data_IF_819223741649
#
_entry.id   IF_819223741649
#
_cell.length_a   1.000
_cell.length_b   1.000
_cell.length_c   1.000
_cell.angle_alpha   90.00
_cell.angle_beta   90.00
_cell.angle_gamma   90.00
#
_symmetry.space_group_name_H-M   'P 1'
#
loop_
_entity.id
_entity.type
_entity.pdbx_description
1 polymer ?
#
# COMPACT_ATOMS: atom_id res chain seq x y z
N UNK A 1 -34.77 -40.19 40.22
CA UNK A 1 -34.95 -38.94 39.79
C UNK A 1 -34.30 -37.97 38.61
N UNK A 2 -35.05 -38.18 37.30
CA UNK A 2 -36.58 -38.16 37.17
C UNK A 2 -37.00 -36.97 37.68
N UNK A 3 -37.75 -36.21 36.94
CA UNK A 3 -37.91 -36.11 35.40
C UNK A 3 -38.36 -34.79 34.69
N UNK A 4 -38.81 -35.10 33.56
CA UNK A 4 -38.79 -33.49 32.67
C UNK A 4 -40.47 -33.30 32.25
N UNK A 5 -40.80 -32.34 31.05
CA UNK A 5 -42.16 -31.63 31.31
C UNK A 5 -42.97 -31.14 31.84
N UNK A 6 -43.30 -29.99 31.17
CA UNK A 6 -43.61 -29.71 29.92
C UNK A 6 -44.65 -28.49 29.46
N UNK A 7 -45.35 -27.38 28.74
CA UNK A 7 -46.19 -26.60 28.06
C UNK A 7 -47.04 -25.97 29.18
N UNK A 8 -48.13 -25.51 28.69
CA UNK A 8 -49.01 -25.09 27.69
C UNK A 8 -49.29 -23.66 27.34
N UNK A 9 -49.92 -22.76 26.63
CA UNK A 9 -50.42 -21.56 26.37
C UNK A 9 -51.66 -21.21 26.33
N UNK A 10 -52.64 -20.14 25.86
CA UNK A 10 -53.60 -19.11 25.45
C UNK A 10 -54.17 -18.37 26.86
N UNK A 11 -55.08 -17.24 26.63
CA UNK A 11 -55.79 -16.75 26.00
C UNK A 11 -55.54 -15.25 25.73
N UNK A 12 -55.43 -14.33 24.51
CA UNK A 12 -56.65 -14.13 23.39
C UNK A 12 -57.93 -13.53 23.60
N UNK A 13 -58.71 -12.72 22.60
CA UNK A 13 -59.71 -12.16 22.34
C UNK A 13 -60.21 -10.87 22.93
N UNK A 14 -61.29 -9.94 22.88
CA UNK A 14 -61.53 -8.97 21.71
C UNK A 14 -62.84 -8.02 20.94
N UNK A 15 -63.01 -7.17 20.55
CA UNK A 15 -63.97 -6.23 20.20
C UNK A 15 -63.43 -4.80 20.71
N UNK A 16 -64.03 -3.73 19.88
CA UNK A 16 -65.33 -3.39 19.14
C UNK A 16 -65.91 -2.32 19.77
N UNK A 17 -66.43 -1.34 18.93
CA UNK A 17 -66.71 -0.40 18.18
C UNK A 17 -67.22 1.12 18.09
N UNK A 18 -67.04 1.26 17.02
CA UNK A 18 -67.88 2.58 16.06
C UNK A 18 -68.13 4.11 16.87
N UNK A 19 -67.83 5.23 15.96
CA UNK A 19 -68.52 5.81 15.48
C UNK A 19 -68.48 7.58 15.65
N UNK A 20 -68.80 8.43 14.85
CA UNK A 20 -69.66 9.78 14.77
C UNK A 20 -68.37 10.74 14.65
N UNK A 21 -68.74 11.93 14.31
CA UNK A 21 -67.46 13.25 13.65
C UNK A 21 -68.40 14.35 14.13
N UNK A 22 -67.03 15.41 14.08
CA UNK A 22 -67.83 16.47 13.66
C UNK A 22 -66.46 17.77 12.92
N UNK A 23 -66.56 18.58 12.15
CA UNK A 23 -65.62 19.69 11.87
C UNK A 23 -65.60 20.47 13.35
N UNK A 24 -64.44 21.41 13.73
CA UNK A 24 -64.43 22.49 13.00
C UNK A 24 -62.60 22.78 13.08
N UNK A 25 -62.30 23.98 12.25
CA UNK A 25 -60.74 24.50 12.40
C UNK A 25 -60.60 25.77 13.82
N UNK A 26 -59.66 25.88 13.49
CA UNK A 26 -58.69 26.47 14.27
C UNK A 26 -56.94 26.77 14.83
N UNK A 27 -56.32 27.96 14.22
CA UNK A 27 -54.86 27.64 14.63
C UNK A 27 -54.47 27.64 15.47
N UNK A 28 -53.16 26.85 15.68
CA UNK A 28 -52.07 26.79 16.96
C UNK A 28 -51.14 27.83 16.83
N UNK A 29 -50.69 27.85 17.96
CA UNK A 29 -49.55 28.87 18.83
C UNK A 29 -48.07 28.37 18.53
N UNK A 30 -47.01 29.37 18.30
CA UNK A 30 -45.62 28.98 18.04
C UNK A 30 -45.14 28.30 19.07
N UNK A 31 -44.58 27.07 19.04
CA UNK A 31 -43.52 26.15 20.19
C UNK A 31 -42.27 26.82 19.76
N UNK A 32 -41.55 26.91 21.10
CA UNK A 32 -40.16 27.12 21.16
C UNK A 32 -39.42 26.23 20.95
N UNK A 33 -38.37 25.45 20.52
CA UNK A 33 -37.58 24.84 19.89
C UNK A 33 -36.14 24.77 20.29
N UNK A 34 -35.69 24.12 21.23
CA UNK A 34 -34.04 24.52 21.42
C UNK A 34 -33.43 23.58 20.83
N UNK A 35 -32.43 24.29 19.60
CA UNK A 35 -31.86 23.17 18.77
C UNK A 35 -29.91 22.95 19.99
N UNK A 36 -30.38 22.42 20.29
CA UNK A 36 -28.63 21.40 20.91
C UNK A 36 -27.89 21.18 19.47
N UNK A 37 -26.92 22.38 19.59
CA UNK A 37 -25.68 22.45 18.20
C UNK A 37 -24.73 21.33 18.02
N UNK A 38 -24.80 20.67 17.83
CA UNK A 38 -23.77 19.35 18.12
C UNK A 38 -22.76 19.83 16.95
N UNK A 39 -22.00 20.58 17.56
CA UNK A 39 -20.81 21.02 16.65
C UNK A 39 -19.65 20.13 16.38
N UNK A 40 -20.57 19.22 15.21
CA UNK A 40 -18.99 18.51 14.34
C UNK A 40 -18.52 19.52 13.23
N UNK A 41 -17.36 19.75 13.98
CA UNK A 41 -16.35 20.97 13.25
C UNK A 41 -15.66 19.95 12.78
N UNK A 42 -16.46 19.96 10.82
CA UNK A 42 -16.17 19.55 9.23
C UNK A 42 -14.70 20.31 9.18
N UNK A 43 -13.77 19.74 8.70
CA UNK A 43 -12.79 20.23 8.35
C UNK A 43 -13.35 21.42 7.15
N UNK A 44 -12.46 22.48 7.54
CA UNK A 44 -12.34 23.79 6.74
C UNK A 44 -12.25 23.27 5.23
N UNK A 45 -12.57 22.93 3.82
CA UNK A 45 -12.16 22.50 2.58
C UNK A 45 -12.06 23.58 1.81
N UNK A 46 -10.65 24.22 2.34
CA UNK A 46 -10.23 25.83 1.80
C UNK A 46 -9.82 24.63 0.12
N UNK A 47 -10.31 25.64 -0.98
CA UNK A 47 -9.56 25.35 -2.31
C UNK A 47 -8.27 24.84 -2.53
N UNK A 48 -7.87 23.72 -3.02
CA UNK A 48 -6.30 23.43 -3.30
C UNK A 48 -5.73 24.31 -4.28
N UNK A 49 -4.48 24.71 -4.01
CA UNK A 49 -3.58 25.62 -4.54
C UNK A 49 -3.31 25.07 -5.59
N UNK A 50 -3.77 26.18 -7.28
CA UNK A 50 -3.79 25.84 -8.39
C UNK A 50 -5.06 24.62 -8.89
N UNK A 51 -5.70 25.07 -8.36
CA UNK A 51 -6.68 24.04 -8.55
C UNK A 51 -6.64 22.46 -8.95
N UNK A 52 -5.64 22.22 -8.75
CA UNK A 52 -5.54 20.70 -8.88
C UNK A 52 -6.40 19.99 -8.68
N UNK A 53 -6.90 18.98 -9.34
CA UNK A 53 -7.59 17.90 -8.74
C UNK A 53 -6.52 16.58 -9.38
N UNK A 54 -6.37 15.19 -8.17
CA UNK A 54 -5.89 14.53 -8.60
C UNK A 54 -7.17 13.71 -9.16
N UNK A 55 -6.61 12.67 -10.44
CA UNK A 55 -7.14 11.43 -11.04
C UNK A 55 -7.43 10.44 -9.47
N UNK A 56 -8.29 9.23 -9.57
CA UNK A 56 -8.45 8.64 -9.50
C UNK A 56 -7.26 7.78 -8.75
N UNK A 57 -7.11 6.94 -7.45
CA UNK A 57 -5.93 6.20 -7.73
C UNK A 57 -5.87 4.99 -7.95
N UNK A 58 -4.84 4.24 -8.45
CA UNK A 58 -5.26 2.86 -9.21
C UNK A 58 -4.52 2.13 -8.28
N UNK A 59 -5.26 1.39 -7.11
CA UNK A 59 -4.15 0.41 -6.86
C UNK A 59 -4.35 -0.86 -7.72
N UNK A 60 -2.81 -1.68 -8.16
CA UNK A 60 -3.28 -3.06 -9.00
C UNK A 60 -3.56 -3.72 -8.42
N UNK A 61 -4.68 -4.48 -9.20
CA UNK A 61 -5.76 -5.63 -8.68
C UNK A 61 -5.09 -7.08 -9.49
N UNK A 62 -4.00 -7.33 -8.82
CA UNK A 62 -3.35 -8.68 -9.61
C UNK A 62 -3.92 -9.92 -8.92
N UNK A 63 -4.50 -11.06 -9.36
CA UNK A 63 -4.31 -11.83 -8.63
C UNK A 63 -2.84 -12.35 -8.96
N UNK A 64 -2.48 -13.58 -7.71
CA UNK A 64 -1.55 -14.24 -7.82
C UNK A 64 -2.05 -15.60 -7.68
N UNK A 65 -1.64 -16.91 -8.68
CA UNK A 65 -2.01 -18.06 -8.23
C UNK A 65 -1.37 -19.25 -8.37
N UNK A 66 -1.00 -20.07 -7.41
CA UNK A 66 0.08 -21.42 -7.81
C UNK A 66 -0.36 -22.31 -8.56
N UNK A 67 0.36 -22.67 -9.84
CA UNK A 67 0.21 -24.03 -10.41
C UNK A 67 1.12 -24.83 -10.47
N UNK A 68 0.77 -26.43 -10.03
CA UNK A 68 1.52 -27.25 -11.01
C UNK A 68 1.45 -27.73 -11.81
N UNK A 69 1.34 -26.74 -13.00
CA UNK A 69 1.31 -27.69 -14.60
C UNK A 69 2.35 -27.44 -15.22
N UNK A 70 2.55 -28.45 -16.56
CA UNK A 70 3.84 -28.27 -17.65
C UNK A 70 3.95 -26.75 -17.85
N UNK A 71 5.00 -25.97 -17.72
CA UNK A 71 5.80 -24.85 -17.88
C UNK A 71 5.29 -24.73 -19.65
N UNK A 72 5.40 -25.63 -20.68
CA UNK A 72 4.95 -25.95 -22.20
C UNK A 72 3.23 -25.69 -22.40
N UNK A 73 2.73 -26.32 -21.48
CA UNK A 73 1.19 -26.41 -21.82
C UNK A 73 0.72 -25.00 -20.88
N UNK A 74 1.31 -24.39 -20.72
CA UNK A 74 0.84 -22.65 -19.88
C UNK A 74 -0.12 -22.17 -21.19
N UNK A 75 -1.10 -21.17 -20.79
CA UNK A 75 -1.94 -20.00 -21.59
C UNK A 75 -1.99 -18.92 -21.00
N UNK A 76 -1.42 -17.69 -22.03
CA UNK A 76 -1.79 -16.98 -21.71
C UNK A 76 -0.87 -15.35 -22.36
N UNK A 77 -0.49 -14.24 -21.97
CA UNK A 77 -0.17 -13.33 -23.09
C UNK A 77 1.30 -13.28 -22.97
N UNK A 78 1.99 -13.42 -21.59
CA UNK A 78 3.90 -13.73 -21.00
C UNK A 78 4.14 -14.54 -20.10
N UNK A 79 4.47 -15.57 -20.80
CA UNK A 79 5.80 -16.27 -19.73
C UNK A 79 6.36 -16.19 -19.33
N UNK A 80 6.96 -15.94 -18.45
CA UNK A 80 8.22 -15.47 -17.86
C UNK A 80 9.26 -16.83 -17.47
N UNK A 81 10.82 -17.06 -17.52
CA UNK A 81 11.51 -17.89 -16.95
C UNK A 81 12.80 -17.42 -16.34
N UNK A 82 12.75 -17.43 -14.77
CA UNK A 82 13.68 -16.59 -14.09
C UNK A 82 14.73 -17.72 -14.32
N UNK A 83 16.45 -17.31 -14.41
CA UNK A 83 17.29 -18.04 -14.67
C UNK A 83 18.51 -17.58 -13.88
N UNK A 84 19.22 -18.66 -13.49
CA UNK A 84 20.37 -18.11 -13.29
C UNK A 84 21.50 -18.20 -14.08
N UNK A 85 23.11 -17.89 -13.84
CA UNK A 85 24.04 -17.85 -14.57
C UNK A 85 24.44 -19.17 -14.93
N UNK A 86 23.91 -19.94 -14.01
CA UNK A 86 24.55 -21.67 -14.37
C UNK A 86 23.11 -22.68 -15.09
N UNK A 87 21.75 -21.86 -15.03
CA UNK A 87 20.72 -22.77 -15.48
C UNK A 87 20.61 -22.45 -17.46
N UNK A 88 21.70 -21.64 -17.78
CA UNK A 88 21.95 -21.24 -19.33
C UNK A 88 23.08 -21.81 -19.63
N UNK A 89 23.80 -23.06 -18.72
CA UNK A 89 24.57 -23.75 -19.21
C UNK A 89 23.93 -24.88 -20.28
N UNK A 90 25.31 -24.93 -21.44
CA UNK A 90 24.68 -25.77 -22.09
C UNK A 90 25.44 -27.42 -22.22
N UNK A 91 24.71 -28.13 -22.85
CA UNK A 91 25.47 -29.55 -23.05
C UNK A 91 26.52 -29.63 -24.42
N UNK A 92 26.80 -30.68 -25.29
CA UNK A 92 28.17 -31.00 -26.23
C UNK A 92 27.26 -30.42 -27.83
N UNK A 93 25.92 -30.08 -27.43
CA UNK A 93 25.09 -29.93 -28.72
C UNK A 93 24.71 -28.84 -28.89
N UNK A 94 25.60 -27.54 -27.86
CA UNK A 94 24.86 -26.58 -27.86
C UNK A 94 23.63 -26.19 -27.69
N UNK A 95 22.76 -26.93 -26.93
CA UNK A 95 21.73 -27.12 -26.25
C UNK A 95 21.38 -26.90 -24.97
N UNK A 96 20.98 -26.42 -24.47
CA UNK A 96 20.57 -25.48 -23.05
C UNK A 96 20.62 -27.43 -21.89
N UNK A 97 21.37 -27.55 -21.32
CA UNK A 97 20.71 -28.26 -20.21
C UNK A 97 20.26 -28.25 -19.01
N UNK A 98 19.34 -27.13 -19.18
CA UNK A 98 18.54 -26.70 -17.86
C UNK A 98 16.96 -27.86 -19.07
N UNK A 99 16.11 -28.60 -18.16
CA UNK A 99 15.03 -28.96 -18.78
C UNK A 99 13.92 -28.12 -18.95
N UNK A 100 14.06 -27.16 -18.35
CA UNK A 100 12.89 -26.24 -18.67
C UNK A 100 13.03 -25.08 -19.79
N UNK A 101 14.53 -25.10 -19.64
CA UNK A 101 15.23 -23.98 -21.21
C UNK A 101 15.17 -25.22 -22.47
N UNK A 102 15.46 -26.27 -22.23
CA UNK A 102 15.62 -27.24 -23.44
C UNK A 102 14.08 -27.49 -23.92
N UNK A 103 13.09 -27.95 -23.32
CA UNK A 103 11.78 -28.04 -23.24
C UNK A 103 11.45 -26.94 -24.27
N UNK A 104 10.94 -25.84 -23.73
CA UNK A 104 10.84 -24.71 -24.57
C UNK A 104 11.47 -24.40 -25.56
N UNK A 105 13.18 -24.04 -25.78
CA UNK A 105 13.55 -23.70 -27.55
C UNK A 105 13.30 -25.06 -28.18
N UNK A 106 13.28 -26.08 -27.77
CA UNK A 106 13.39 -27.41 -28.22
C UNK A 106 11.80 -27.75 -29.19
N UNK A 107 10.58 -26.91 -28.44
CA UNK A 107 9.65 -26.13 -29.24
C UNK A 107 9.08 -25.30 -29.99
N UNK A 108 10.46 -24.45 -30.06
CA UNK A 108 10.80 -23.00 -30.81
C UNK A 108 11.74 -23.07 -31.84
N UNK A 109 12.29 -24.60 -31.82
CA UNK A 109 13.23 -24.68 -33.17
C UNK A 109 14.86 -24.19 -32.89
N UNK A 110 15.06 -23.78 -31.54
CA UNK A 110 16.76 -23.20 -31.42
C UNK A 110 16.50 -21.81 -31.09
N UNK A 111 15.13 -20.98 -31.09
CA UNK A 111 15.27 -19.65 -31.57
C UNK A 111 15.34 -18.72 -30.33
N UNK A 112 15.24 -19.97 -29.20
CA UNK A 112 15.36 -19.35 -27.05
C UNK A 112 17.19 -19.17 -27.46
N UNK A 113 17.44 -20.19 -27.70
CA UNK A 113 19.37 -20.05 -27.61
C UNK A 113 19.71 -19.47 -28.58
N UNK A 114 19.42 -19.05 -29.88
CA UNK A 114 19.82 -18.22 -30.95
C UNK A 114 19.87 -16.76 -30.24
N UNK A 115 18.51 -16.11 -30.03
CA UNK A 115 18.03 -14.70 -29.55
C UNK A 115 18.62 -14.56 -27.65
N UNK A 116 18.98 -15.34 -27.07
CA UNK A 116 20.06 -15.05 -25.77
C UNK A 116 21.58 -15.30 -26.47
N UNK A 117 22.07 -15.89 -27.21
CA UNK A 117 23.61 -15.76 -28.11
C UNK A 117 23.65 -14.13 -28.48
N UNK A 118 22.76 -13.57 -29.07
CA UNK A 118 22.89 -12.48 -30.03
C UNK A 118 22.66 -11.71 -28.85
N UNK A 119 21.67 -11.70 -28.00
CA UNK A 119 21.41 -10.63 -26.88
C UNK A 119 22.24 -10.00 -25.53
N UNK A 120 23.89 -11.31 -25.82
CA UNK A 120 24.57 -11.15 -24.33
C UNK A 120 23.87 -11.60 -23.66
N UNK A 121 22.28 -12.32 -23.35
CA UNK A 121 21.70 -12.60 -22.02
C UNK A 121 22.59 -13.67 -21.55
N UNK A 122 23.31 -14.16 -19.99
CA UNK A 122 23.99 -14.33 -19.74
C UNK A 122 23.34 -14.60 -17.98
N UNK A 123 22.30 -14.30 -17.55
CA UNK A 123 21.71 -14.49 -16.48
C UNK A 123 21.90 -13.81 -15.45
N UNK A 124 22.86 -12.69 -15.87
CA UNK A 124 23.22 -11.93 -15.09
C UNK A 124 21.96 -10.79 -14.24
N UNK A 125 21.87 -10.92 -12.99
CA UNK A 125 21.05 -9.32 -12.64
C UNK A 125 20.32 -8.24 -12.94
N UNK A 126 19.29 -8.36 -14.00
CA UNK A 126 18.82 -7.13 -14.44
C UNK A 126 18.98 -7.20 -15.93
N UNK A 127 19.70 -8.58 -16.21
CA UNK A 127 18.63 -8.82 -17.31
C UNK A 127 18.01 -9.19 -18.31
N UNK A 128 17.16 -9.05 -19.00
CA UNK A 128 16.16 -9.63 -19.53
C UNK A 128 15.90 -9.94 -21.26
N UNK A 129 15.38 -10.70 -21.55
CA UNK A 129 14.96 -10.93 -23.03
C UNK A 129 13.55 -10.94 -23.23
N UNK A 130 12.59 -10.63 -24.48
CA UNK A 130 11.15 -10.92 -24.30
C UNK A 130 11.19 -11.29 -25.67
N UNK A 131 10.79 -12.60 -26.26
CA UNK A 131 10.67 -12.77 -27.20
C UNK A 131 9.01 -13.22 -28.04
N UNK A 132 9.00 -12.63 -28.84
CA UNK A 132 6.96 -12.62 -29.26
C UNK A 132 6.89 -14.14 -30.44
N UNK A 133 6.43 -14.79 -29.88
CA UNK A 133 6.18 -16.39 -30.33
C UNK A 133 4.49 -16.61 -31.46
N UNK A 134 4.46 -16.60 -32.32
CA UNK A 134 3.50 -17.10 -33.01
C UNK A 134 3.30 -18.75 -32.74
N UNK A 135 1.82 -19.05 -32.73
CA UNK A 135 1.31 -20.86 -32.44
C UNK A 135 1.35 -21.60 -31.03
N UNK A 136 2.55 -20.90 -30.54
CA UNK A 136 2.27 -21.12 -29.18
C UNK A 136 1.33 -20.88 -28.09
N UNK A 137 0.86 -21.82 -27.36
CA UNK A 137 -0.18 -21.37 -25.98
C UNK A 137 0.09 -20.03 -25.43
N UNK A 138 1.40 -19.24 -25.49
CA UNK A 138 1.54 -18.10 -24.87
C UNK A 138 1.75 -17.08 -26.03
N UNK A 139 1.73 -16.39 -25.72
CA UNK A 139 2.01 -14.61 -26.94
C UNK A 139 3.80 -14.46 -27.18
N UNK A 140 4.00 -14.57 -25.89
CA UNK A 140 5.50 -13.96 -25.34
C UNK A 140 6.22 -14.69 -24.26
N UNK A 141 7.57 -14.86 -24.09
CA UNK A 141 8.18 -15.51 -23.50
C UNK A 141 9.34 -15.08 -23.25
N UNK A 142 9.85 -14.81 -21.85
CA UNK A 142 11.08 -13.68 -21.66
C UNK A 142 12.15 -14.20 -20.55
N UNK A 143 13.14 -14.37 -20.63
CA UNK A 143 14.25 -14.70 -19.43
C UNK A 143 14.35 -13.95 -18.79
N UNK A 144 14.77 -14.08 -17.17
CA UNK A 144 14.77 -13.19 -16.46
C UNK A 144 16.47 -13.32 -15.84
N UNK A 145 17.29 -12.07 -15.81
CA UNK A 145 18.86 -13.22 -14.67
C UNK A 145 18.34 -12.89 -13.78
N UNK A 146 18.27 -13.92 -12.96
CA UNK A 146 18.73 -14.08 -11.24
C UNK A 146 19.67 -13.72 -10.76
N UNK A 147 21.51 -13.38 -11.72
CA UNK A 147 22.09 -13.42 -11.44
C UNK A 147 22.95 -14.91 -10.56
N UNK A 148 23.76 -15.16 -9.86
CA UNK A 148 25.04 -15.61 -9.23
C UNK A 148 24.20 -16.63 -8.44
N UNK A 149 23.84 -18.11 -8.51
CA UNK A 149 23.65 -19.06 -7.65
C UNK A 149 24.02 -18.74 -6.28
N UNK A 150 24.45 -18.12 -5.86
CA UNK A 150 25.16 -18.58 -4.32
C UNK A 150 24.04 -17.51 -3.09
N UNK A 151 23.57 -18.35 -2.07
CA UNK A 151 22.79 -17.87 -1.48
C UNK A 151 23.82 -16.89 -0.46
N UNK A 152 23.38 -15.55 -0.43
CA UNK A 152 24.23 -14.58 0.36
C UNK A 152 23.37 -13.22 0.60
N UNK A 153 21.78 -13.82 1.60
CA UNK A 153 21.06 -12.66 2.22
C UNK A 153 19.81 -11.95 1.22
N UNK A 154 20.28 -12.38 -0.28
CA UNK A 154 19.74 -11.63 -1.25
C UNK A 154 19.28 -12.24 -2.40
N UNK A 155 18.80 -13.50 -1.81
CA UNK A 155 17.46 -14.14 -2.57
C UNK A 155 16.21 -13.72 -3.07
N UNK A 156 16.02 -12.84 -1.81
CA UNK A 156 14.63 -12.28 -2.11
C UNK A 156 14.35 -10.99 -2.46
N UNK A 157 15.85 -10.61 -2.82
CA UNK A 157 15.67 -9.04 -3.58
C UNK A 157 15.91 -9.81 -5.31
N UNK A 158 16.34 -10.84 -5.71
CA UNK A 158 16.51 -11.31 -7.45
C UNK A 158 15.23 -11.61 -7.52
N UNK A 159 14.30 -12.47 -6.52
CA UNK A 159 13.09 -13.00 -6.62
C UNK A 159 12.02 -11.92 -7.00
N UNK A 160 12.43 -10.38 -6.07
CA UNK A 160 11.96 -9.10 -6.32
C UNK A 160 12.00 -9.11 -8.15
N UNK A 161 13.17 -8.48 -8.36
CA UNK A 161 13.67 -8.28 -9.43
C UNK A 161 13.02 -8.90 -10.72
N UNK A 162 12.87 -10.34 -10.55
CA UNK A 162 12.31 -11.00 -11.89
C UNK A 162 10.49 -10.43 -11.45
N UNK A 163 9.79 -10.53 -10.36
CA UNK A 163 8.43 -9.45 -10.33
C UNK A 163 8.30 -8.40 -11.27
N UNK A 164 9.31 -7.62 -11.21
CA UNK A 164 10.02 -5.91 -11.53
C UNK A 164 9.41 -6.50 -12.43
N UNK A 165 10.71 -7.20 -13.73
CA UNK A 165 11.10 -7.11 -14.82
C UNK A 165 9.60 -7.72 -15.38
N UNK A 166 8.98 -8.89 -14.94
CA UNK A 166 8.00 -8.98 -15.10
C UNK A 166 6.19 -8.31 -15.35
N UNK A 167 6.20 -7.23 -14.49
CA UNK A 167 5.54 -5.84 -14.19
C UNK A 167 6.13 -5.10 -15.41
N UNK A 168 7.45 -5.04 -15.84
CA UNK A 168 7.76 -4.08 -16.73
C UNK A 168 7.41 -4.45 -18.44
N UNK A 169 8.06 -5.96 -18.04
CA UNK A 169 7.73 -6.29 -19.51
C UNK A 169 5.88 -6.45 -19.92
N UNK A 170 4.98 -6.81 -19.05
CA UNK A 170 3.59 -7.18 -19.16
C UNK A 170 2.95 -5.73 -19.46
N UNK A 171 3.75 -4.68 -18.93
CA UNK A 171 3.44 -3.16 -19.15
C UNK A 171 3.57 -2.93 -20.73
N UNK A 172 4.77 -3.19 -21.23
CA UNK A 172 5.25 -3.39 -22.41
C UNK A 172 4.58 -3.92 -23.93
N UNK A 173 3.97 -5.37 -23.47
CA UNK A 173 3.35 -6.21 -24.18
C UNK A 173 2.37 -6.07 -23.89
N UNK A 174 1.39 -5.11 -23.27
CA UNK A 174 -0.06 -5.08 -22.68
C UNK A 174 -0.94 -6.49 -22.62
N UNK A 175 0.29 -7.23 -21.64
CA UNK A 175 -0.26 -8.50 -21.23
C UNK A 175 -1.36 -8.45 -20.22
N UNK A 176 -2.59 -9.68 -20.06
CA UNK A 176 -3.69 -9.60 -19.04
C UNK A 176 -2.96 -10.68 -18.24
N UNK A 177 -2.40 -11.60 -18.60
CA UNK A 177 -2.36 -12.48 -17.87
C UNK A 177 -0.83 -13.23 -18.00
N UNK A 178 -0.04 -12.86 -17.28
CA UNK A 178 1.14 -13.70 -17.48
C UNK A 178 1.40 -14.83 -16.60
N UNK A 179 2.97 -15.82 -16.92
CA UNK A 179 2.93 -16.73 -15.89
C UNK A 179 4.92 -16.69 -15.35
N UNK A 180 5.15 -16.81 -13.81
CA UNK A 180 6.88 -16.76 -14.13
C UNK A 180 6.44 -18.66 -13.32
N UNK A 181 7.76 -19.03 -13.78
CA UNK A 181 8.46 -20.19 -13.41
C UNK A 181 9.96 -19.78 -13.13
N UNK A 182 10.21 -20.72 -12.25
CA UNK A 182 12.09 -20.64 -11.86
C UNK A 182 12.61 -21.39 -12.61
N UNK A 183 13.84 -21.80 -13.41
CA UNK A 183 14.87 -22.41 -13.93
C UNK A 183 15.34 -23.54 -13.32
N UNK A 184 15.83 -23.21 -12.24
CA UNK A 184 16.44 -24.11 -11.21
C UNK A 184 15.28 -24.29 -10.10
N UNK A 185 16.17 -25.61 -9.35
CA UNK A 185 15.05 -26.07 -8.43
C UNK A 185 15.21 -25.08 -7.16
N UNK A 186 14.45 -24.53 -6.67
CA UNK A 186 14.12 -23.46 -5.29
C UNK A 186 13.70 -24.38 -4.25
N UNK A 187 14.47 -24.65 -2.94
CA UNK A 187 14.49 -25.51 -1.89
C UNK A 187 13.32 -25.35 -1.06
N UNK A 188 12.17 -26.06 -0.73
CA UNK A 188 11.35 -25.95 -0.17
C UNK A 188 11.08 -24.80 0.84
N UNK A 189 12.17 -25.01 1.88
CA UNK A 189 11.73 -23.71 3.02
C UNK A 189 11.82 -21.90 2.04
N UNK A 190 12.40 -22.29 1.13
CA UNK A 190 12.46 -20.98 0.22
C UNK A 190 11.65 -20.59 -0.35
N UNK A 191 10.41 -21.37 -1.11
CA UNK A 191 9.96 -21.82 -2.36
C UNK A 191 8.11 -20.38 -1.77
N UNK A 192 8.23 -20.30 -0.73
CA UNK A 192 7.47 -19.41 0.31
C UNK A 192 7.54 -18.04 0.27
N UNK A 193 8.76 -17.76 0.56
CA UNK A 193 9.66 -16.64 0.04
C UNK A 193 9.39 -15.73 -1.38
N UNK A 194 10.12 -16.96 -1.99
CA UNK A 194 10.18 -16.51 -3.63
C UNK A 194 9.56 -16.20 -4.44
N UNK A 195 8.20 -16.60 -3.88
CA UNK A 195 6.82 -16.61 -4.26
C UNK A 195 6.26 -15.28 -3.96
N UNK A 196 6.44 -15.00 -2.90
CA UNK A 196 5.48 -13.66 -2.15
C UNK A 196 6.61 -12.58 -2.31
N UNK A 197 7.81 -13.03 -2.73
CA UNK A 197 8.93 -11.71 -3.51
C UNK A 197 8.53 -11.38 -5.00
N UNK A 198 8.62 -12.64 -5.55
CA UNK A 198 7.88 -12.51 -7.08
C UNK A 198 6.84 -11.35 -6.95
N UNK A 199 5.58 -11.82 -6.26
CA UNK A 199 4.79 -11.35 -5.71
C UNK A 199 4.75 -9.67 -6.12
N UNK A 200 5.41 -9.27 -4.95
CA UNK A 200 5.75 -7.95 -4.35
C UNK A 200 6.57 -7.39 -5.24
N UNK A 201 7.53 -7.65 -6.08
CA UNK A 201 8.09 -7.08 -7.27
C UNK A 201 6.82 -6.73 -8.17
N UNK A 202 6.14 -8.03 -8.72
CA UNK A 202 5.03 -7.53 -9.86
C UNK A 202 4.39 -7.11 -9.12
N UNK A 203 3.66 -6.30 -8.05
CA UNK A 203 2.28 -5.74 -7.34
C UNK A 203 3.23 -3.54 -7.59
N UNK A 204 4.51 -4.01 -7.02
CA UNK A 204 5.49 -2.80 -6.89
C UNK A 204 5.76 -2.04 -8.35
N UNK A 205 6.26 -2.96 -9.10
CA UNK A 205 6.90 -2.24 -10.91
C UNK A 205 5.32 -2.45 -11.31
N UNK A 206 3.86 -2.94 -11.21
CA UNK A 206 3.03 -2.72 -11.92
C UNK A 206 2.54 -1.27 -11.51
N UNK A 207 2.80 -1.03 -9.80
CA UNK A 207 2.02 0.46 -9.46
C UNK A 207 2.64 1.48 -10.69
N UNK A 208 1.90 2.70 -11.23
CA UNK A 208 2.27 3.88 -11.68
C UNK A 208 1.24 5.03 -11.41
N UNK A 209 2.17 5.51 -10.65
CA UNK A 209 1.19 7.01 -10.05
C UNK A 209 1.02 7.92 -11.03
N UNK A 210 0.04 7.77 -11.31
CA UNK A 210 -0.83 8.56 -12.83
C UNK A 210 -1.64 9.50 -12.01
N UNK A 211 -1.74 9.91 -11.02
CA UNK A 211 -3.05 10.82 -10.13
C UNK A 211 -2.90 12.36 -10.82
N UNK A 212 -1.45 12.82 -11.24
CA UNK A 212 -1.50 14.00 -11.62
C UNK A 212 -0.74 14.72 -12.79
N UNK A 213 -1.51 13.37 -14.07
CA UNK A 213 -0.84 13.49 -15.37
C UNK A 213 -2.18 13.60 -16.04
N UNK A 214 -2.21 14.45 -17.17
CA UNK A 214 -3.42 14.16 -17.98
C UNK A 214 -3.67 13.64 -19.10
N UNK A 215 -2.85 12.70 -19.38
CA UNK A 215 -2.61 11.45 -20.25
C UNK A 215 -1.54 9.97 -19.45
N UNK A 216 -2.23 8.96 -19.85
CA UNK A 216 -1.76 7.61 -19.18
C UNK A 216 -2.55 6.50 -20.02
N UNK A 217 -1.01 5.51 -19.50
CA UNK A 217 -1.69 4.00 -19.81
C UNK A 217 -1.79 3.11 -18.67
N UNK A 218 -2.53 2.59 -18.43
CA UNK A 218 -3.57 1.94 -17.32
C UNK A 218 -2.20 0.56 -17.62
N UNK A 219 -1.96 -0.32 -16.84
CA UNK A 219 -1.18 -1.47 -17.05
C UNK A 219 -2.65 -2.34 -17.28
N UNK A 220 -2.33 -3.79 -17.72
CA UNK A 220 -3.63 -4.34 -18.38
C UNK A 220 -3.76 -5.71 -17.41
N UNK A 221 -2.60 -5.83 -16.86
CA UNK A 221 -1.84 -7.00 -15.81
C UNK A 221 -2.57 -7.42 -15.03
N UNK A 222 -3.73 -8.56 -15.03
CA UNK A 222 -4.78 -8.93 -13.90
C UNK A 222 -4.32 -10.26 -13.19
N UNK A 223 -3.44 -11.25 -14.09
CA UNK A 223 -3.30 -12.50 -13.00
C UNK A 223 -1.67 -12.69 -13.23
N UNK A 224 -1.05 -13.70 -12.02
CA UNK A 224 0.17 -13.92 -12.36
C UNK A 224 -0.10 -15.08 -12.08
N UNK A 225 0.28 -16.23 -12.76
CA UNK A 225 0.60 -17.37 -12.30
C UNK A 225 1.95 -17.84 -12.10
N UNK A 226 2.45 -18.84 -11.00
CA UNK A 226 3.65 -18.69 -10.08
C UNK A 226 3.84 -20.30 -10.02
N UNK A 227 4.09 -20.97 -10.91
CA UNK A 227 4.93 -22.36 -11.51
C UNK A 227 5.45 -23.08 -10.30
N UNK A 228 5.33 -24.17 -10.11
CA UNK A 228 6.41 -24.99 -9.73
C UNK A 228 6.89 -24.53 -7.92
N UNK A 229 5.82 -24.08 -7.59
CA UNK A 229 6.08 -23.40 -5.70
C UNK A 229 5.58 -24.25 -5.01
N UNK A 230 4.71 -25.56 -5.09
CA UNK A 230 3.93 -26.26 -4.48
C UNK A 230 2.56 -25.24 -4.68
N UNK A 231 1.01 -26.14 -4.16
CA UNK A 231 -0.20 -25.75 -3.85
C UNK A 231 -0.62 -25.92 -2.56
N UNK A 232 -1.25 -24.79 -2.14
CA UNK A 232 -2.06 -25.38 -0.82
C UNK A 232 -2.37 -23.65 0.09
N UNK A 233 -2.65 -23.94 1.44
CA UNK A 233 -3.03 -22.82 2.03
C UNK A 233 -2.27 -21.98 2.79
N UNK A 234 -1.03 -22.34 3.04
CA UNK A 234 0.09 -21.40 3.43
C UNK A 234 0.70 -20.79 2.54
N UNK A 235 0.81 -21.57 0.83
CA UNK A 235 1.40 -20.48 0.07
C UNK A 235 0.37 -19.72 -0.79
N UNK A 236 -1.26 -19.23 -0.31
CA UNK A 236 -1.83 -18.49 -0.95
C UNK A 236 -2.02 -17.42 0.13
N UNK A 237 -1.77 -17.78 1.33
CA UNK A 237 -2.07 -16.73 2.51
C UNK A 237 -0.84 -15.96 2.78
N UNK A 238 0.20 -16.55 2.47
CA UNK A 238 1.72 -16.06 1.85
C UNK A 238 1.81 -14.97 0.87
N UNK A 239 1.26 -15.26 -0.07
CA UNK A 239 0.96 -14.40 -1.25
C UNK A 239 -0.26 -13.31 -1.00
N UNK A 240 -1.40 -13.62 -0.41
CA UNK A 240 -2.32 -12.51 0.38
C UNK A 240 -1.45 -11.52 1.19
N UNK A 241 -0.40 -11.87 2.15
CA UNK A 241 0.47 -11.33 2.76
C UNK A 241 1.53 -10.06 1.95
N UNK A 242 1.37 -10.93 1.01
CA UNK A 242 2.82 -10.03 0.43
C UNK A 242 1.99 -8.94 -0.33
N UNK A 243 0.84 -9.12 -0.68
CA UNK A 243 -0.08 -8.21 -1.17
C UNK A 243 -0.40 -7.01 -0.17
N UNK A 244 -1.16 -7.77 0.77
CA UNK A 244 -1.30 -6.66 2.50
C UNK A 244 -0.24 -5.55 2.09
N UNK A 245 0.99 -6.39 2.66
CA UNK A 245 2.03 -5.27 2.50
C UNK A 245 2.53 -4.10 1.59
N UNK A 246 1.98 -4.87 0.14
CA UNK A 246 2.19 -4.09 -0.84
C UNK A 246 1.48 -2.55 -0.91
N UNK A 247 -0.29 -2.75 -0.74
CA UNK A 247 -0.84 -2.12 -0.78
C UNK A 247 -0.71 -1.05 0.47
N UNK A 248 0.15 -1.44 1.61
CA UNK A 248 0.22 -0.25 2.60
C UNK A 248 1.85 0.57 1.87
N UNK A 249 2.95 -0.36 1.17
CA UNK A 249 3.74 0.32 0.48
C UNK A 249 3.48 1.61 -0.87
N UNK A 250 2.22 1.30 -1.30
CA UNK A 250 1.73 1.87 -2.76
C UNK A 250 1.10 2.53 -1.61
N UNK A 251 0.25 3.12 -0.64
CA UNK A 251 -0.02 4.03 -0.02
C UNK A 251 0.59 4.72 0.48
N UNK A 252 1.81 4.55 0.76
CA UNK A 252 3.31 5.35 1.23
C UNK A 252 3.92 5.93 0.39
N UNK A 253 3.87 5.07 -0.93
CA UNK A 253 4.69 5.92 -2.06
C UNK A 253 3.21 7.25 -2.68
N UNK A 254 2.41 6.49 -2.92
CA UNK A 254 1.07 7.72 -3.06
C UNK A 254 0.74 9.04 -2.00
N UNK A 255 0.95 8.66 -0.65
CA UNK A 255 1.54 9.89 0.11
C UNK A 255 2.82 11.35 -0.59
N UNK A 256 3.91 9.75 -0.42
CA UNK A 256 5.18 10.89 -0.82
C UNK A 256 5.01 11.77 -2.00
N UNK A 257 4.13 10.80 -3.05
CA UNK A 257 4.35 11.48 -4.53
C UNK A 257 3.42 12.54 -4.64
N UNK A 258 2.11 12.94 -3.78
CA UNK A 258 1.45 14.12 -3.54
C UNK A 258 1.85 14.95 -3.38
N UNK A 259 1.65 16.26 -4.47
CA UNK A 259 2.13 17.45 -4.08
C UNK A 259 1.60 18.14 -2.52
N UNK A 260 2.33 19.32 -1.96
CA UNK A 260 2.14 19.55 -0.74
C UNK A 260 0.89 20.70 -0.67
N UNK A 261 0.76 21.06 -1.90
CA UNK A 261 -0.89 21.65 -2.06
C UNK A 261 -1.91 21.18 -2.69
N UNK A 262 -1.51 19.24 -2.04
CA UNK A 262 -2.80 18.12 -2.12
C UNK A 262 -2.93 17.74 -0.86
N UNK A 263 -1.50 17.23 -0.80
CA UNK A 263 -1.15 16.65 0.25
C UNK A 263 -0.59 17.20 1.58
N UNK A 264 -1.89 18.23 2.31
CA UNK A 264 -1.89 19.12 3.46
C UNK A 264 -1.94 18.34 4.62
N UNK A 265 -1.33 18.87 6.07
CA UNK A 265 -1.74 18.30 7.03
C UNK A 265 -2.96 17.92 7.33
N UNK A 266 -3.81 18.44 6.82
CA UNK A 266 -5.09 18.07 7.22
C UNK A 266 -5.55 16.55 6.30
N UNK A 267 -5.42 16.96 4.96
CA UNK A 267 -5.21 15.74 3.98
C UNK A 267 -4.67 14.48 4.10
N UNK A 268 -3.71 14.74 5.30
CA UNK A 268 -2.62 13.42 6.15
C UNK A 268 -3.54 12.77 7.01
N UNK A 269 -4.09 13.83 7.96
CA UNK A 269 -5.17 13.30 8.92
C UNK A 269 -6.35 12.80 8.35
N UNK A 270 -6.97 13.21 7.41
CA UNK A 270 -8.35 12.34 6.43
C UNK A 270 -7.44 10.98 6.11
N UNK A 271 -6.86 10.97 5.49
CA UNK A 271 -5.96 9.46 5.14
C UNK A 271 -5.98 8.56 6.26
N UNK A 272 -5.33 9.53 7.64
CA UNK A 272 -5.41 8.70 8.61
C UNK A 272 -6.77 7.81 8.63
N UNK A 273 -7.38 9.03 9.03
CA UNK A 273 -9.05 8.66 9.01
C UNK A 273 -9.75 7.72 8.39
N UNK A 274 -9.46 7.64 7.27
CA UNK A 274 -9.60 6.61 6.08
C UNK A 274 -9.40 5.02 6.31
N UNK A 275 -7.94 5.03 6.95
CA UNK A 275 -7.38 3.74 7.14
C UNK A 275 -8.39 2.76 8.67
N UNK A 276 -8.43 4.00 9.73
CA UNK A 276 -9.45 3.66 10.65
C UNK A 276 -10.93 3.25 10.30
N UNK A 277 -11.45 4.33 9.22
CA UNK A 277 -12.77 3.49 8.80
C UNK A 277 -12.88 2.68 7.90
N UNK A 278 -12.16 1.87 7.25
CA UNK A 278 -11.78 1.30 6.24
C UNK A 278 -11.89 -0.50 7.60
N UNK A 279 -10.61 -0.09 8.32
CA UNK A 279 -10.19 -1.24 9.15
C UNK A 279 -11.28 -0.72 10.79
N UNK A 280 -12.31 -0.66 11.22
CA UNK A 280 -13.10 -0.08 12.12
C UNK A 280 -13.31 -1.03 12.98
N UNK A 281 -13.43 -2.58 12.91
CA UNK A 281 -12.96 -3.37 13.98
C UNK A 281 -11.59 -3.89 14.71
N UNK A 282 -10.79 -3.07 14.18
CA UNK A 282 -9.49 -3.30 14.66
C UNK A 282 -8.58 -1.61 14.96
N UNK A 283 -9.49 -0.94 14.52
CA UNK A 283 -8.45 0.28 14.07
C UNK A 283 -9.19 1.67 15.24
N UNK A 284 -8.83 2.25 15.45
CA UNK A 284 -9.06 3.62 16.21
C UNK A 284 -8.30 4.87 15.90
N UNK A 285 -9.21 6.25 15.61
CA UNK A 285 -8.62 6.80 15.16
C UNK A 285 -8.62 8.22 16.43
N UNK A 286 -7.75 8.97 16.78
CA UNK A 286 -7.94 10.23 17.38
C UNK A 286 -6.84 10.82 16.57
N UNK A 287 -7.26 12.04 15.98
CA UNK A 287 -6.86 13.00 15.64
C UNK A 287 -6.76 14.71 16.78
N UNK A 288 -6.12 15.50 16.82
CA UNK A 288 -5.60 16.30 17.50
C UNK A 288 -6.11 17.88 16.75
N UNK A 289 -6.46 18.88 16.99
CA UNK A 289 -6.19 19.85 16.37
C UNK A 289 -5.37 20.93 17.46
N UNK A 290 -5.00 21.65 16.82
CA UNK A 290 -3.97 23.01 17.43
C UNK A 290 -4.10 23.23 18.60
N UNK A 291 -5.36 23.57 19.29
CA UNK A 291 -5.34 23.64 20.57
C UNK A 291 -5.97 22.56 21.48
N UNK A 292 -6.01 21.28 20.93
CA UNK A 292 -5.90 20.09 21.94
C UNK A 292 -4.47 19.60 21.84
N UNK A 293 -3.73 20.30 21.15
CA UNK A 293 -2.24 19.99 21.18
C UNK A 293 -1.07 21.14 22.10
N UNK A 294 -1.75 22.55 22.34
CA UNK A 294 -1.90 23.37 23.16
C UNK A 294 -1.78 23.14 24.84
N UNK A 295 -3.40 22.26 24.69
CA UNK A 295 -3.58 22.02 26.09
C UNK A 295 -3.05 20.90 26.57
N UNK A 296 -2.10 19.89 25.89
CA UNK A 296 -1.27 19.01 26.16
C UNK A 296 0.14 19.49 25.66
N UNK A 297 0.41 20.73 26.06
CA UNK A 297 1.55 21.77 25.92
C UNK A 297 2.99 21.08 25.10
N UNK A 298 2.19 20.92 23.47
CA UNK A 298 3.11 20.62 23.02
C UNK A 298 3.99 21.43 21.83
N UNK A 299 4.29 22.69 22.80
CA UNK A 299 4.94 23.48 22.26
C UNK A 299 5.79 23.50 21.08
N UNK A 300 6.73 22.60 20.95
CA UNK A 300 7.75 22.32 20.32
C UNK A 300 7.77 22.05 18.81
N UNK A 301 6.02 21.67 18.71
CA UNK A 301 5.43 21.35 17.37
C UNK A 301 4.88 22.19 16.85
N UNK A 302 4.18 22.69 18.01
CA UNK A 302 3.22 24.23 17.73
C UNK A 302 4.12 25.43 16.96
N UNK A 303 5.24 25.96 17.49
CA UNK A 303 6.23 26.92 16.75
C UNK A 303 6.94 26.44 15.59
N UNK A 304 7.04 25.22 15.38
CA UNK A 304 7.62 24.88 13.55
C UNK A 304 6.28 25.28 13.12
N UNK A 305 4.55 24.53 13.15
CA UNK A 305 3.77 24.59 12.63
C UNK A 305 3.27 26.15 12.52
N UNK A 306 3.42 27.02 13.44
CA UNK A 306 2.77 28.39 13.33
C UNK A 306 2.86 29.38 12.21
N UNK A 307 4.05 29.38 11.51
CA UNK A 307 4.26 29.91 9.94
C UNK A 307 2.87 29.55 9.07
N UNK A 308 2.41 28.38 9.13
CA UNK A 308 1.60 27.73 8.08
C UNK A 308 0.11 28.23 7.70
N UNK A 309 -0.23 27.93 6.80
CA UNK A 309 -2.08 29.03 6.93
C UNK A 309 -2.53 27.42 6.49
N UNK A 310 -2.23 26.06 6.38
CA UNK A 310 -2.50 24.98 6.54
C UNK A 310 -2.84 24.26 8.26
N UNK A 311 -3.80 24.20 8.74
CA UNK A 311 -3.79 24.26 10.25
C UNK A 311 -2.98 23.05 10.21
N UNK A 312 -1.95 22.41 11.83
CA UNK A 312 -1.40 21.13 11.93
C UNK A 312 -2.53 19.89 12.47
N UNK A 313 -2.43 18.51 12.18
CA UNK A 313 -2.96 17.95 12.95
C UNK A 313 -2.38 16.99 13.59
N UNK A 314 -2.17 16.41 14.88
CA UNK A 314 -1.55 15.53 15.34
C UNK A 314 -2.36 14.35 15.06
N UNK A 315 -2.25 13.00 14.45
CA UNK A 315 -2.67 11.85 14.05
C UNK A 315 -1.83 10.76 15.36
N UNK A 316 -3.05 10.44 15.61
CA UNK A 316 -2.76 8.68 16.77
C UNK A 316 -4.09 7.88 16.19
N UNK A 317 -3.61 6.96 15.32
CA UNK A 317 -4.14 5.50 14.87
C UNK A 317 -3.77 4.59 16.05
N UNK A 318 -4.76 3.91 16.76
CA UNK A 318 -4.38 2.36 17.77
C UNK A 318 -5.13 1.70 17.38
N UNK A 319 -4.25 0.24 16.60
CA UNK A 319 -4.43 -0.91 16.30
C UNK A 319 -4.99 -1.98 17.50
N UNK A 320 -5.92 -2.45 17.51
CA UNK A 320 -5.85 -3.21 18.61
C UNK A 320 -6.08 -5.01 17.71
N UNK A 321 -5.95 -6.59 18.65
CA UNK A 321 -6.33 -7.60 18.19
C UNK A 321 -7.49 -7.59 18.26
N UNK A 322 -8.29 -8.21 16.90
CA UNK A 322 -9.92 -8.46 17.30
C UNK A 322 -10.27 -9.77 18.28
N UNK A 323 -9.80 -10.19 18.72
CA UNK A 323 -9.05 -11.33 19.79
C UNK A 323 -8.30 -11.60 20.48
N UNK A 324 -7.90 -11.92 21.80
CA UNK A 324 -6.95 -12.90 22.15
C UNK A 324 -6.16 -11.49 23.41
N UNK A 325 -5.20 -11.77 24.11
CA UNK A 325 -4.46 -10.96 25.01
C UNK A 325 -3.23 -10.26 24.29
N UNK A 326 -3.33 -8.60 24.58
CA UNK A 326 -2.30 -7.96 23.86
C UNK A 326 -0.90 -8.22 24.78
N UNK A 327 -0.04 -8.93 24.26
CA UNK A 327 0.99 -9.29 25.20
C UNK A 327 2.30 -8.67 24.88
N UNK A 328 1.95 -7.27 24.37
CA UNK A 328 3.41 -6.18 23.29
C UNK A 328 2.61 -4.93 23.19
N UNK A 329 3.01 -3.95 23.76
CA UNK A 329 2.84 -2.81 23.27
C UNK A 329 3.71 -1.99 21.95
N UNK A 330 3.49 -1.43 21.08
CA UNK A 330 4.19 -1.01 20.32
C UNK A 330 4.16 0.58 19.73
N UNK A 331 4.63 0.97 19.35
CA UNK A 331 4.59 2.67 18.81
C UNK A 331 5.33 2.84 18.09
N UNK A 332 4.84 3.33 16.32
CA UNK A 332 5.73 3.56 15.60
C UNK A 332 5.58 4.87 15.40
N UNK A 333 6.25 5.43 15.21
CA UNK A 333 6.08 7.24 14.97
C UNK A 333 6.71 7.95 13.83
N UNK A 334 5.94 8.65 12.82
CA UNK A 334 6.54 9.31 11.82
C UNK A 334 6.43 10.64 11.87
N UNK A 335 7.21 11.28 11.46
CA UNK A 335 7.60 12.69 10.90
C UNK A 335 6.94 12.52 9.94
N UNK A 336 6.00 14.15 9.94
CA UNK A 336 5.09 14.32 8.96
C UNK A 336 5.14 15.89 8.92
N UNK A 337 6.13 16.44 8.27
CA UNK A 337 6.19 17.38 7.13
C UNK A 337 5.75 17.20 5.96
N UNK A 338 4.54 17.67 5.99
CA UNK A 338 4.54 17.82 4.31
C UNK A 338 5.01 18.57 3.14
N UNK A 339 5.35 19.48 4.00
CA UNK A 339 6.50 20.40 3.30
C UNK A 339 7.39 21.00 4.47
N UNK A 340 8.51 21.27 3.87
CA UNK A 340 9.93 21.42 4.70
C UNK A 340 10.37 22.92 3.57
N UNK A 341 9.69 24.42 4.03
CA UNK A 341 11.00 25.20 3.44
C UNK A 341 11.85 25.60 4.29
N UNK A 342 12.76 24.77 5.46
CA UNK A 342 13.48 25.03 6.45
C UNK A 342 13.17 26.49 7.44
N UNK A 343 11.52 26.98 7.02
CA UNK A 343 11.40 28.07 7.60
C UNK A 343 12.32 29.33 7.28
N UNK A 344 12.37 30.50 8.33
CA UNK A 344 13.82 31.64 8.08
C UNK A 344 15.25 30.97 7.91
N UNK A 345 15.46 30.05 8.10
CA UNK A 345 15.86 29.20 7.54
C UNK A 345 16.51 28.23 6.54
N UNK A 346 16.19 29.21 5.58
CA UNK A 346 15.29 28.99 3.91
C UNK A 346 16.12 27.94 3.52
N UNK A 347 16.03 26.76 2.74
CA UNK A 347 16.56 25.92 2.00
C UNK A 347 17.21 26.45 0.84
N UNK A 348 18.10 27.54 0.39
CA UNK A 348 18.73 28.19 -0.67
C UNK A 348 19.82 27.72 -0.84
N UNK A 349 20.20 27.68 -2.33
CA UNK A 349 21.49 27.23 -2.57
C UNK A 349 21.13 26.36 -3.17
N UNK A 350 22.53 25.69 -4.76
CA UNK A 350 22.21 24.63 -5.30
C UNK A 350 22.49 23.10 -4.45
N UNK A 351 21.34 22.32 -4.79
CA UNK A 351 21.26 21.20 -4.05
C UNK A 351 20.54 21.24 -2.34
N UNK A 352 19.68 22.26 -2.21
CA UNK A 352 19.20 22.43 -1.23
C UNK A 352 17.96 21.50 -1.40
N UNK A 353 17.60 20.92 -2.43
CA UNK A 353 15.96 19.80 -2.91
C UNK A 353 14.65 20.46 -2.13
N UNK A 354 14.78 21.84 -2.14
CA UNK A 354 13.44 22.53 -1.53
C UNK A 354 12.09 22.09 -2.40
N UNK A 355 12.37 22.01 -3.79
CA UNK A 355 11.40 21.71 -4.85
C UNK A 355 10.82 20.34 -4.51
N UNK A 356 12.10 19.58 -3.89
CA UNK A 356 11.45 17.51 -3.35
C UNK A 356 10.75 17.52 -1.96
N UNK A 357 11.02 18.73 -1.39
CA UNK A 357 10.48 18.56 0.21
C UNK A 357 8.75 18.16 0.80
N UNK A 358 8.10 18.05 -0.20
CA UNK A 358 6.79 17.05 -0.24
C UNK A 358 7.12 15.91 0.45
N UNK A 359 8.90 15.20 0.52
CA UNK A 359 8.74 14.01 0.46
C UNK A 359 9.23 13.52 2.24
N UNK A 360 9.31 14.95 3.13
CA UNK A 360 9.60 15.00 4.32
C UNK A 360 8.73 14.25 4.84
N UNK A 361 7.25 14.35 4.39
CA UNK A 361 6.64 13.56 5.71
C UNK A 361 6.53 11.72 5.35
N UNK A 362 7.65 11.29 4.36
CA UNK A 362 8.03 10.24 4.36
C UNK A 362 7.84 9.11 5.36
N UNK A 363 8.45 9.24 6.62
CA UNK A 363 8.26 8.88 7.78
C UNK A 363 6.90 8.55 8.04
N UNK A 364 5.76 9.57 8.31
CA UNK A 364 4.79 9.17 8.41
C UNK A 364 4.00 8.53 6.96
N UNK A 365 4.23 8.80 5.66
CA UNK A 365 4.24 7.54 4.53
C UNK A 365 4.18 6.35 5.28
N UNK A 366 5.76 6.04 5.91
CA UNK A 366 5.66 4.62 5.96
C UNK A 366 4.93 4.37 7.16
N UNK A 367 4.81 4.87 7.95
CA UNK A 367 3.73 4.86 9.30
C UNK A 367 2.19 4.44 9.07
N UNK A 368 1.73 5.52 8.38
CA UNK A 368 0.14 5.13 7.70
C UNK A 368 0.49 3.70 6.73
N UNK A 369 1.09 3.24 6.00
CA UNK A 369 1.35 2.39 5.29
C UNK A 369 1.74 0.98 5.83
N UNK A 370 2.39 0.98 7.38
CA UNK A 370 2.18 0.28 7.96
C UNK A 370 0.92 0.00 8.77
N UNK A 371 0.52 0.87 9.04
CA UNK A 371 -1.45 0.57 9.70
C UNK A 371 -2.32 -0.38 8.33
N UNK A 372 -2.53 0.32 7.19
CA UNK A 372 -2.42 -0.20 5.81
C UNK A 372 -2.34 -1.63 5.80
N UNK A 373 -1.12 -1.79 6.03
CA UNK A 373 -0.68 -3.10 6.00
C UNK A 373 -1.43 -4.25 7.14
N UNK A 374 -1.26 -3.58 8.59
CA UNK A 374 -1.86 -4.23 9.82
C UNK A 374 -3.48 -4.19 9.64
N UNK A 375 -3.90 -3.11 8.99
CA UNK A 375 -5.52 -3.53 8.98
C UNK A 375 -5.80 -4.80 8.48
N UNK A 376 -5.23 -5.31 7.24
CA UNK A 376 -5.38 -6.33 6.41
C UNK A 376 -5.10 -7.85 6.91
N UNK A 377 -4.10 -7.77 7.68
CA UNK A 377 -2.98 -8.86 7.98
C UNK A 377 -3.49 -9.00 9.52
N UNK A 378 -4.09 -7.95 10.65
CA UNK A 378 -4.67 -8.59 11.78
C UNK A 378 -3.95 -9.52 13.05
N UNK A 379 -2.44 -8.91 12.92
CA UNK A 379 -1.72 -9.89 13.96
C UNK A 379 -2.61 -10.36 14.93
N UNK A 380 -2.26 -11.09 15.82
CA UNK A 380 -2.89 -11.30 17.14
C UNK A 380 -1.44 -10.75 18.41
N UNK A 381 -1.75 -10.47 19.80
CA UNK A 381 -1.26 -10.59 20.42
C UNK A 381 -0.22 -8.89 20.52
N UNK A 382 -0.71 -8.06 19.84
CA UNK A 382 -0.11 -7.05 19.32
C UNK A 382 -0.83 -5.76 19.74
N UNK A 383 -1.10 -4.69 20.58
CA UNK A 383 -1.71 -3.44 20.86
C UNK A 383 -0.53 -2.08 19.63
N UNK A 384 -0.78 -1.29 18.42
CA UNK A 384 0.09 -0.87 17.77
C UNK A 384 -0.47 0.70 18.03
N UNK A 385 0.60 1.48 18.25
CA UNK A 385 -0.31 3.02 18.38
C UNK A 385 0.92 3.64 17.02
N UNK A 386 -0.05 4.26 16.03
CA UNK A 386 1.20 5.05 14.75
C UNK A 386 0.61 6.39 15.25
N UNK A 387 1.74 7.31 15.37
CA UNK A 387 1.60 8.32 15.55
C UNK A 387 2.70 9.51 14.94
N UNK A 388 1.41 10.32 14.43
CA UNK A 388 2.31 11.51 13.34
C UNK A 388 1.82 12.93 14.19
N UNK A 389 3.07 14.04 13.82
CA UNK A 389 2.56 15.28 13.94
C UNK A 389 2.78 15.90 12.80
N UNK A 390 1.61 15.91 12.36
CA UNK A 390 1.51 16.41 11.05
C UNK A 390 1.55 18.34 10.76
N UNK A 391 2.42 18.86 10.19
CA UNK A 391 2.74 20.04 9.82
C UNK A 391 3.36 20.32 8.30
N UNK A 392 3.27 21.86 8.13
CA UNK A 392 4.46 22.42 7.60
C UNK A 392 5.25 23.14 8.32
N UNK A 393 6.60 23.09 7.75
CA UNK A 393 7.58 24.11 7.86
C UNK A 393 7.25 25.05 6.98
N UNK A 394 7.11 26.32 7.29
CA UNK A 394 7.17 27.42 6.50
C UNK A 394 7.46 28.88 6.92
N UNK A 395 7.73 30.06 5.88
CA UNK A 395 7.61 30.97 6.35
C UNK A 395 6.56 32.39 6.75
N UNK A 396 6.44 32.72 7.76
CA UNK A 396 5.11 33.78 7.52
C UNK A 396 5.70 34.76 9.02
N UNK A 397 4.80 36.07 8.85
CA UNK A 397 4.64 36.64 9.70
C UNK A 397 4.46 36.27 11.57
N UNK A 398 3.91 34.86 11.57
CA UNK A 398 3.91 34.11 12.77
C UNK A 398 4.34 33.02 12.73
N UNK A 399 5.83 32.56 11.89
CA UNK A 399 6.48 31.75 12.21
C UNK A 399 7.61 32.12 13.21
N UNK A 400 8.18 30.85 13.37
CA UNK A 400 9.11 30.82 14.53
C UNK A 400 10.75 30.79 13.86
N UNK A 401 11.65 32.22 14.87
CA UNK A 401 12.51 32.40 14.54
C UNK A 401 13.37 32.17 14.91
N UNK A 402 14.80 32.11 14.16
CA UNK A 402 16.47 32.00 14.76
C UNK A 402 16.61 32.47 16.02
N UNK A 403 17.02 32.26 17.31
CA UNK A 403 16.94 32.44 18.22
C UNK A 403 15.68 32.21 19.28
N UNK A 404 14.73 32.01 18.61
CA UNK A 404 13.30 31.77 20.01
C UNK A 404 13.76 30.45 20.52
N UNK A 405 13.59 30.71 21.57
CA UNK A 405 13.45 29.58 23.01
C UNK A 405 11.61 29.12 22.59
N UNK A 406 11.87 27.58 22.80
CA UNK A 406 10.71 27.01 22.71
C UNK A 406 10.68 25.45 23.76
N UNK A 407 9.42 25.54 24.45
CA UNK A 407 9.04 24.59 25.84
C UNK A 407 8.84 22.91 24.73
N UNK A 408 8.59 22.04 25.12
CA UNK A 408 7.70 20.92 24.75
C UNK A 408 7.43 20.18 25.82
N UNK A 409 6.37 19.58 25.61
CA UNK A 409 5.18 18.40 26.69
C UNK A 409 6.03 18.22 27.58
N UNK A 410 7.55 18.13 28.14
CA UNK A 410 7.65 17.04 29.52
C UNK A 410 8.83 18.53 29.84
N UNK A 411 8.48 20.09 29.34
CA UNK A 411 9.05 20.81 30.06
C UNK A 411 10.31 21.32 29.94
N UNK A 412 11.06 20.80 28.80
CA UNK A 412 12.53 20.73 28.37
C UNK A 412 11.87 22.13 27.67
N UNK A 413 13.02 23.13 27.55
CA UNK A 413 13.47 24.23 26.74
C UNK A 413 14.30 23.61 25.26
N UNK A 414 14.20 24.25 24.29
CA UNK A 414 14.92 24.36 23.33
C UNK A 414 14.94 25.93 22.43
N UNK A 415 16.32 25.66 22.34
CA UNK A 415 16.62 27.03 21.36
C UNK A 415 17.23 26.59 20.01
N UNK A 416 16.02 27.29 19.08
CA UNK A 416 15.85 27.36 17.62
C UNK A 416 17.08 28.30 16.91
N UNK A 417 18.52 27.48 16.38
CA UNK A 417 19.76 28.06 15.86
C UNK A 417 19.58 27.59 14.65
#
# INVERSE_FOLDING_TARGET
MASAAAAAAFLSCHSSALCFAQRRQLLPSPRRLGRTLSMARGFSVRATLGLTKPSVAETPQITFSSKEIDVAEWKGDMLAVAVSDKDLSKDSDSKFANPILRKLDEQLGGLLAEASAEEDFTGKAGQSTVLRLPGMGFKRLGLVGLGTSKPSSGTTTAYRGVGEAVAAAGKAAQASNAAVVVASAVSEESKLNAASAIASGTLLGVFEDNRFKSESKKSLLKSVDIIGFGSGEELDQKLKYASDICSGVILGKELVNAPANVLTPGALAEEASKIASLYSDVFTAKILDAEQCKELNMGSYLAVAAASSNPPHFIHLCYKPPNGDVKRKLAIVGKGLTFDSGGYNIKAGAGSLIELMKFDMGGSAATLGAAKAIGQIKPSGVEVHFVVAACENMISGSGMRPGDIVTASNGKTIEAR
#
